data_IF_844386156934
#
_entry.id   IF_844386156934
#
_cell.length_a   1.000
_cell.length_b   1.000
_cell.length_c   1.000
_cell.angle_alpha   90.00
_cell.angle_beta   90.00
_cell.angle_gamma   90.00
#
_symmetry.space_group_name_H-M   'P 1'
#
loop_
_entity.id
_entity.type
_entity.pdbx_description
1 polymer ?
#
# COMPACT_ATOMS: atom_id res chain seq x y z
N UNK A 1 -6.06 27.39 3.57
CA UNK A 1 -6.55 26.26 4.48
C UNK A 1 -6.70 25.43 3.61
N UNK A 2 -6.41 24.38 3.67
CA UNK A 2 -4.99 23.94 4.54
C UNK A 2 -4.27 22.99 4.13
N UNK A 3 -2.96 23.36 4.61
CA UNK A 3 -1.84 22.37 4.49
C UNK A 3 -1.17 20.72 4.97
N UNK A 4 -2.31 20.02 4.26
CA UNK A 4 -2.78 18.44 4.55
C UNK A 4 -2.34 17.86 4.08
N UNK A 5 -1.70 18.33 2.37
CA UNK A 5 -1.55 17.47 1.21
C UNK A 5 -0.18 16.45 0.97
N UNK A 6 0.64 16.96 2.14
CA UNK A 6 2.11 16.24 2.44
C UNK A 6 2.57 15.03 3.21
N UNK A 7 1.63 14.52 3.39
CA UNK A 7 1.56 13.46 4.31
C UNK A 7 1.26 11.73 3.41
N UNK A 8 2.09 10.88 3.92
CA UNK A 8 1.83 9.69 3.42
C UNK A 8 2.30 8.18 4.52
N UNK A 9 1.26 7.41 4.20
CA UNK A 9 1.68 6.29 4.95
C UNK A 9 2.49 5.10 3.98
N UNK A 10 3.53 5.08 4.93
CA UNK A 10 4.25 3.74 4.62
C UNK A 10 4.46 2.76 5.12
N UNK A 11 4.18 1.37 4.92
CA UNK A 11 4.50 -0.09 5.43
C UNK A 11 6.04 -0.57 5.25
N UNK A 12 6.46 -1.11 6.31
CA UNK A 12 7.51 -1.56 6.20
C UNK A 12 7.20 -2.99 6.84
N UNK A 13 8.15 -4.07 6.24
CA UNK A 13 8.04 -5.36 7.09
C UNK A 13 8.66 -5.35 8.36
N UNK A 14 7.74 -5.79 9.15
CA UNK A 14 8.07 -5.88 10.53
C UNK A 14 9.73 -6.67 11.15
N UNK A 15 9.89 -7.42 10.42
CA UNK A 15 11.41 -8.40 10.38
C UNK A 15 12.56 -7.20 9.61
N UNK A 16 12.90 -7.40 8.56
CA UNK A 16 13.70 -6.27 8.34
C UNK A 16 13.79 -5.14 7.83
N UNK A 17 12.38 -4.14 8.54
CA UNK A 17 12.07 -2.86 7.94
C UNK A 17 12.20 -2.53 6.73
N UNK A 18 12.17 -3.13 5.85
CA UNK A 18 11.93 -3.18 4.08
C UNK A 18 10.91 -1.85 4.00
N UNK A 19 10.82 -1.54 3.72
CA UNK A 19 9.87 -0.42 3.19
C UNK A 19 9.16 -1.82 1.81
N UNK A 20 7.83 -1.90 2.12
CA UNK A 20 7.12 -2.99 1.34
C UNK A 20 6.07 -1.77 0.40
N UNK A 21 5.53 -1.00 0.80
CA UNK A 21 4.13 -0.15 -0.48
C UNK A 21 3.86 1.17 0.74
N UNK A 22 3.08 1.33 0.18
CA UNK A 22 2.70 3.00 0.38
C UNK A 22 1.12 2.72 0.69
N UNK A 23 0.49 3.91 1.26
CA UNK A 23 -1.12 4.22 1.42
C UNK A 23 -1.41 3.62 -0.14
N UNK A 24 -0.57 4.08 -1.25
CA UNK A 24 -1.23 3.82 -2.86
C UNK A 24 -1.66 2.72 -3.34
N UNK A 25 -0.93 1.94 -2.14
CA UNK A 25 -1.50 0.10 -2.95
C UNK A 25 -1.82 -0.57 -1.96
N UNK A 26 -2.72 0.37 -0.77
CA UNK A 26 -3.08 -0.43 0.01
C UNK A 26 -4.86 0.06 -0.31
N UNK A 27 -5.87 -0.47 0.63
CA UNK A 27 -7.76 -0.45 0.12
C UNK A 27 -8.13 -0.90 1.40
N UNK A 28 -8.71 -0.43 1.87
CA UNK A 28 -10.40 -1.12 2.61
C UNK A 28 -10.68 -2.20 2.12
N UNK A 29 -11.52 -3.11 3.31
CA UNK A 29 -12.22 -4.58 2.90
C UNK A 29 -12.86 -4.13 1.82
N UNK A 30 -13.60 -3.31 1.23
CA UNK A 30 -14.22 -2.82 -0.01
C UNK A 30 -14.02 -2.25 -0.95
N UNK A 31 -12.23 -2.50 -1.10
CA UNK A 31 -11.95 -2.31 -1.96
C UNK A 31 -11.53 -0.66 -2.32
N UNK A 32 -12.22 0.78 -1.83
CA UNK A 32 -11.29 1.91 -1.70
C UNK A 32 -10.12 2.10 -1.45
N UNK A 33 -9.19 2.94 -1.87
CA UNK A 33 -7.60 3.14 -1.85
C UNK A 33 -7.79 3.99 -0.12
N UNK A 34 -6.70 3.48 0.46
CA UNK A 34 -6.80 4.02 1.89
C UNK A 34 -6.60 5.30 1.75
N UNK A 35 -6.92 6.17 2.92
CA UNK A 35 -6.39 7.64 2.99
C UNK A 35 -5.81 7.76 4.54
N UNK A 36 -5.64 8.91 4.88
CA UNK A 36 -4.64 9.03 6.27
C UNK A 36 -5.71 9.48 7.35
N UNK A 37 -6.95 9.74 7.08
CA UNK A 37 -7.94 9.64 8.19
C UNK A 37 -9.02 8.28 8.02
N UNK A 38 -8.73 7.24 7.26
CA UNK A 38 -9.42 6.08 6.96
C UNK A 38 -9.25 5.27 8.38
N UNK A 39 -9.01 6.26 9.61
CA UNK A 39 -9.17 5.50 10.98
C UNK A 39 -10.32 4.67 11.97
N UNK A 40 -11.49 4.93 10.79
CA UNK A 40 -12.83 4.46 11.21
C UNK A 40 -13.90 4.69 10.59
N UNK A 41 -13.85 4.52 8.71
CA UNK A 41 -14.83 4.94 8.19
C UNK A 41 -15.24 3.35 7.46
N UNK A 42 -15.49 2.28 7.81
CA UNK A 42 -16.72 1.46 7.57
C UNK A 42 -16.90 0.65 8.64
N UNK A 43 -18.15 0.07 9.05
CA UNK A 43 -18.57 -0.90 9.98
C UNK A 43 -18.14 -2.28 9.82
N UNK A 44 -17.29 -2.72 8.84
CA UNK A 44 -16.87 -3.35 8.04
C UNK A 44 -15.11 -4.09 8.63
N UNK A 45 -14.60 -3.16 9.12
CA UNK A 45 -12.79 -2.95 9.22
C UNK A 45 -12.93 -3.42 10.64
N UNK A 46 -14.11 -3.84 11.38
CA UNK A 46 -13.75 -4.35 12.74
C UNK A 46 -13.28 -5.52 12.95
N UNK A 47 -12.00 -5.92 13.19
CA UNK A 47 -11.27 -7.09 13.55
C UNK A 47 -10.56 -7.77 12.32
N UNK A 48 -10.70 -7.10 10.97
CA UNK A 48 -9.84 -8.04 9.92
C UNK A 48 -7.99 -7.43 10.72
N UNK A 49 -7.09 -8.81 10.78
CA UNK A 49 -5.73 -8.68 11.05
C UNK A 49 -4.89 -8.82 10.18
N UNK A 50 -5.46 -8.38 8.85
CA UNK A 50 -4.79 -8.09 7.57
C UNK A 50 -4.94 -6.05 7.09
N UNK A 51 -4.27 -5.79 6.19
CA UNK A 51 -4.09 -5.23 5.32
C UNK A 51 -4.41 -5.46 4.09
N UNK A 52 -5.52 -4.78 3.26
CA UNK A 52 -5.96 -5.61 1.80
C UNK A 52 -4.85 -4.32 0.97
N UNK A 53 -4.82 -5.46 -0.52
CA UNK A 53 -4.16 -4.40 -1.50
C UNK A 53 -5.05 -4.27 -2.70
N UNK A 54 -4.83 -2.88 -2.89
CA UNK A 54 -5.45 -2.91 -4.74
C UNK A 54 -4.76 -3.30 -6.03
N UNK A 55 -5.21 -4.01 -6.47
CA UNK A 55 -5.19 -5.08 -7.64
C UNK A 55 -4.41 -4.58 -8.83
N UNK A 56 -4.79 -2.94 -8.87
CA UNK A 56 -4.72 -1.98 -10.52
C UNK A 56 -3.30 -1.47 -10.27
N UNK A 57 -2.38 -1.18 -8.54
CA UNK A 57 -1.42 -0.70 -8.57
C UNK A 57 -0.59 -1.78 -7.96
N UNK A 58 -0.44 -2.65 -8.28
CA UNK A 58 0.61 -3.82 -7.44
C UNK A 58 2.07 -3.09 -8.15
N UNK A 59 2.98 -3.48 -6.93
CA UNK A 59 4.47 -3.32 -7.20
C UNK A 59 4.90 -4.30 -7.59
N UNK A 60 6.06 -4.08 -8.59
CA UNK A 60 6.56 -5.29 -9.17
C UNK A 60 6.69 -6.56 -8.68
N UNK A 61 7.25 -6.29 -7.18
CA UNK A 61 7.67 -7.28 -6.64
C UNK A 61 6.52 -8.42 -5.78
N UNK A 62 5.28 -7.88 -6.33
CA UNK A 62 4.06 -8.18 -5.20
C UNK A 62 3.62 -9.15 -6.91
N UNK A 63 3.51 -8.68 -7.94
CA UNK A 63 2.89 -9.04 -9.34
C UNK A 63 3.90 -10.42 -9.82
N UNK A 64 4.98 -10.12 -9.40
CA UNK A 64 6.04 -11.76 -10.05
C UNK A 64 5.60 -12.45 -9.27
N UNK A 65 5.24 -12.78 -8.04
CA UNK A 65 4.87 -13.15 -6.74
C UNK A 65 3.46 -13.98 -6.91
N UNK A 66 2.74 -13.26 -7.19
CA UNK A 66 1.29 -13.64 -8.02
C UNK A 66 1.22 -14.44 -9.14
N UNK A 67 2.32 -13.84 -10.17
CA UNK A 67 2.32 -14.68 -11.41
C UNK A 67 2.81 -15.85 -11.11
N UNK A 68 3.82 -16.36 -10.49
CA UNK A 68 4.59 -17.22 -10.07
C UNK A 68 3.35 -18.17 -9.42
N UNK A 69 2.16 -17.87 -9.29
CA UNK A 69 1.06 -18.17 -8.14
C UNK A 69 0.13 -18.77 -9.51
N UNK A 70 0.78 -18.38 -10.65
CA UNK A 70 -0.26 -18.67 -11.49
C UNK A 70 -1.87 -17.79 -11.50
N UNK A 71 -1.86 -16.86 -10.81
CA UNK A 71 -2.98 -15.80 -10.53
C UNK A 71 -3.88 -16.75 -9.92
N UNK A 72 -4.06 -17.77 -9.23
CA UNK A 72 -4.68 -18.65 -7.93
C UNK A 72 -4.83 -18.34 -7.00
N UNK A 73 -3.72 -19.18 -6.08
CA UNK A 73 -3.77 -18.84 -4.70
C UNK A 73 -2.26 -18.73 -4.42
N UNK A 74 -1.86 -18.09 -3.38
CA UNK A 74 -0.47 -17.94 -3.08
C UNK A 74 -0.07 -17.64 -1.79
N UNK A 75 1.31 -17.50 -1.27
CA UNK A 75 1.64 -16.52 -0.16
C UNK A 75 2.64 -15.42 -1.00
N UNK A 76 2.48 -14.39 0.38
CA UNK A 76 3.19 -13.17 -0.20
C UNK A 76 4.54 -13.09 1.02
N UNK A 77 5.67 -13.16 0.28
CA UNK A 77 6.68 -12.72 0.84
C UNK A 77 7.35 -11.28 0.76
N UNK A 78 7.87 -11.05 1.74
CA UNK A 78 9.01 -10.07 2.04
C UNK A 78 10.37 -9.95 0.70
N UNK A 79 10.44 -9.21 -0.13
CA UNK A 79 11.03 -9.05 -1.14
C UNK A 79 12.38 -9.02 -0.60
N UNK A 80 12.56 -8.32 0.65
CA UNK A 80 14.32 -8.31 1.62
C UNK A 80 14.67 -9.53 2.39
N UNK A 81 13.56 -9.96 3.14
CA UNK A 81 14.52 -11.13 3.71
C UNK A 81 13.38 -12.13 3.95
N UNK A 82 12.69 -12.48 2.71
CA UNK A 82 11.48 -13.37 2.62
C UNK A 82 11.15 -14.60 3.40
N UNK A 83 10.62 -13.40 4.50
CA UNK A 83 9.72 -13.64 5.51
C UNK A 83 7.71 -13.46 4.96
N UNK A 84 7.50 -14.92 5.27
CA UNK A 84 5.89 -15.04 4.84
C UNK A 84 5.14 -13.53 5.42
N UNK A 85 4.64 -12.27 5.03
CA UNK A 85 4.07 -11.44 5.03
C UNK A 85 2.32 -11.47 4.70
N UNK A 86 2.31 -12.33 3.83
CA UNK A 86 0.52 -12.11 3.46
C UNK A 86 0.37 -13.58 2.69
N UNK A 87 -0.76 -13.52 2.02
CA UNK A 87 -1.42 -13.89 0.65
C UNK A 87 -2.22 -13.60 0.23
N UNK A 88 -2.33 -14.16 -1.17
CA UNK A 88 -3.33 -14.09 -2.12
C UNK A 88 -4.35 -15.16 -2.62
N UNK A 89 -5.56 -14.86 -3.20
CA UNK A 89 -6.34 -15.94 -3.40
C UNK A 89 -7.71 -15.09 -4.45
N UNK A 90 -7.63 -15.55 -5.72
CA UNK A 90 -8.19 -15.23 -6.84
C UNK A 90 -9.18 -15.92 -7.53
N UNK A 91 -9.13 -17.16 -6.58
CA UNK A 91 -10.27 -18.47 -7.45
C UNK A 91 -11.51 -18.73 -6.29
N UNK A 92 -11.22 -17.89 -5.23
CA UNK A 92 -12.32 -17.64 -4.51
C UNK A 92 -12.33 -16.53 -3.51
N UNK A 93 -13.23 -15.83 -4.02
CA UNK A 93 -13.61 -14.54 -3.55
C UNK A 93 -13.84 -14.52 -1.89
N UNK A 94 -13.26 -13.89 -0.52
CA UNK A 94 -14.32 -14.41 0.30
C UNK A 94 -15.22 -13.12 0.34
N UNK A 95 -16.16 -13.16 0.71
CA UNK A 95 -17.33 -11.78 1.12
C UNK A 95 -16.78 -11.13 2.87
N UNK A 96 -16.81 -9.53 2.52
CA UNK A 96 -16.79 -9.01 3.49
C UNK A 96 -18.59 -9.52 4.62
N UNK A 97 -18.21 -9.64 6.42
CA UNK A 97 -18.60 -9.72 7.23
C UNK A 97 -19.69 -9.09 6.76
N UNK A 98 -20.18 -7.73 6.06
CA UNK A 98 -21.30 -7.09 6.02
C UNK A 98 -22.36 -7.76 4.63
N UNK A 99 -21.74 -8.87 4.28
CA UNK A 99 -22.36 -9.43 2.37
C UNK A 99 -22.47 -8.65 1.80
N UNK A 100 -21.84 -7.34 1.44
CA UNK A 100 -22.71 -6.52 0.79
C UNK A 100 -21.32 -6.22 -0.76
N UNK A 101 -20.14 -6.67 -0.10
CA UNK A 101 -18.85 -6.83 -1.07
C UNK A 101 -18.05 -8.08 -0.92
N UNK A 102 -17.14 -8.48 -2.19
CA UNK A 102 -16.08 -9.03 -2.14
C UNK A 102 -14.93 -8.86 -1.84
N UNK A 103 -14.50 -9.48 -0.56
CA UNK A 103 -13.29 -8.78 -0.22
C UNK A 103 -11.79 -9.09 -1.29
N UNK A 104 -10.70 -8.18 -1.26
CA UNK A 104 -9.93 -8.18 -2.21
C UNK A 104 -9.16 -9.22 -1.75
N UNK A 105 -8.53 -9.70 -3.52
CA UNK A 105 -7.97 -11.01 -3.44
C UNK A 105 -6.50 -10.97 -2.75
N UNK A 106 -5.57 -9.63 -2.45
CA UNK A 106 -4.49 -9.49 -2.05
C UNK A 106 -4.60 -8.80 -0.57
N UNK A 107 -3.68 -9.46 0.41
CA UNK A 107 -3.51 -9.30 1.86
C UNK A 107 -2.29 -9.28 2.51
N UNK A 108 -1.98 -8.57 3.39
CA UNK A 108 -0.56 -8.85 4.06
C UNK A 108 -0.69 -8.51 5.48
N UNK A 109 -0.50 -9.58 6.38
CA UNK A 109 -0.75 -9.59 7.84
C UNK A 109 -0.19 -8.16 8.84
N UNK A 110 -1.58 -7.80 9.75
CA UNK A 110 -0.94 -6.38 10.12
C UNK A 110 0.43 -6.78 10.79
N UNK A 111 0.12 -7.49 11.86
CA UNK A 111 1.23 -7.82 12.61
C UNK A 111 2.76 -8.09 12.35
N UNK A 112 2.67 -8.56 10.68
CA UNK A 112 4.07 -8.26 10.14
C UNK A 112 4.32 -7.20 9.48
N UNK A 113 3.74 -6.31 9.70
CA UNK A 113 3.95 -4.98 9.39
C UNK A 113 4.25 -3.88 9.96
N UNK A 114 5.10 -2.29 10.05
CA UNK A 114 5.22 -1.76 10.71
C UNK A 114 4.59 -0.50 9.71
N UNK A 115 2.96 0.05 10.66
CA UNK A 115 2.88 1.66 10.02
C UNK A 115 3.44 2.52 10.49
N UNK A 116 4.10 3.77 9.27
CA UNK A 116 4.64 5.04 10.02
C UNK A 116 4.01 6.32 9.06
N UNK A 117 3.75 7.45 9.90
CA UNK A 117 3.28 8.07 8.75
C UNK A 117 4.57 9.27 8.54
N UNK A 118 4.95 9.57 7.27
CA UNK A 118 5.88 10.50 6.63
C UNK A 118 5.30 11.66 6.53
N UNK A 119 5.90 13.09 6.81
CA UNK A 119 5.35 14.45 6.09
C UNK A 119 6.98 14.56 5.13
N UNK A 120 6.41 14.49 3.74
CA UNK A 120 7.08 15.20 2.82
C UNK A 120 7.54 16.16 2.99
N UNK A 121 8.61 16.72 3.09
CA UNK A 121 9.36 18.04 3.37
C UNK A 121 9.51 18.34 1.98
N UNK A 122 9.29 19.82 1.38
CA UNK A 122 9.31 20.33 0.39
C UNK A 122 11.25 20.38 -0.10
N UNK A 123 11.54 19.93 -0.67
CA UNK A 123 12.76 20.27 -1.38
C UNK A 123 12.87 21.56 -1.92
N UNK A 124 13.82 22.74 -1.37
CA UNK A 124 13.71 23.94 -1.91
C UNK A 124 14.44 23.77 -3.56
N UNK A 125 13.15 24.61 -4.51
CA UNK A 125 13.23 24.34 -5.98
C UNK A 125 14.99 25.36 -6.06
N UNK A 126 15.63 24.47 -6.74
CA UNK A 126 17.14 25.16 -7.68
C UNK A 126 16.39 25.94 -8.44
N UNK A 127 16.51 27.49 -8.46
CA UNK A 127 16.30 28.47 -9.55
C UNK A 127 17.66 28.32 -10.43
N UNK A 128 17.32 27.92 -11.56
CA UNK A 128 18.67 28.06 -12.61
C UNK A 128 18.49 29.53 -13.25
N UNK A 129 19.63 30.87 -12.95
CA UNK A 129 19.83 31.61 -13.22
C UNK A 129 20.32 30.99 -14.60
N UNK A 130 19.36 31.84 -15.51
CA UNK A 130 19.66 31.63 -17.44
C UNK A 130 20.08 32.95 -17.11
N UNK A 131 21.32 33.32 -17.06
CA UNK A 131 21.86 34.97 -17.23
C UNK A 131 21.47 35.09 -18.88
N UNK A 132 21.20 36.23 -19.17
CA UNK A 132 20.80 36.61 -20.61
C UNK A 132 22.40 38.13 -20.84
N UNK A 133 22.80 36.85 -21.84
CA UNK A 133 24.01 37.72 -22.50
C UNK A 133 23.66 38.29 -23.30
N UNK A 134 23.16 38.90 -24.01
CA UNK A 134 23.40 40.06 -24.56
C UNK A 134 24.64 39.72 -25.49
N UNK A 135 24.84 39.96 -26.64
CA UNK A 135 26.06 40.33 -27.27
C UNK A 135 25.89 40.26 -28.69
N UNK A 136 26.21 41.62 -29.54
CA UNK A 136 26.55 41.88 -31.23
C UNK A 136 25.34 41.73 -31.91
#
# INVERSE_FOLDING_TARGET
MSNVDNMQIIFKCRKCRNILFSEKEACTPHGQALTIYDSSLENCSSASDVCYLREDVLLSWMKDQVDTGNWMKGKLFCPSCNCRIGSFNFVCGSKCNCGLCVLPSLHVVNHKLDREIKILSHMPIQESETEVRLNV
#
